data_IF_372102824107
#
_entry.id   IF_372102824107
#
_cell.length_a   1.000
_cell.length_b   1.000
_cell.length_c   1.000
_cell.angle_alpha   90.00
_cell.angle_beta   90.00
_cell.angle_gamma   90.00
#
_symmetry.space_group_name_H-M   'P 1'
#
loop_
_entity.id
_entity.type
_entity.pdbx_description
1 polymer ?
#
# COMPACT_ATOMS: atom_id res chain seq x y z
N UNK A 1 44.58 -24.51 -31.49
CA UNK A 1 43.00 -25.27 -30.56
C UNK A 1 42.67 -23.88 -29.66
N UNK A 2 41.08 -23.78 -30.12
CA UNK A 2 40.69 -22.14 -29.81
C UNK A 2 39.95 -22.83 -28.10
N UNK A 3 40.32 -22.08 -27.62
CA UNK A 3 39.80 -22.21 -26.16
C UNK A 3 38.66 -21.61 -26.20
N UNK A 4 37.34 -22.83 -25.92
CA UNK A 4 36.11 -21.81 -25.79
C UNK A 4 35.81 -21.29 -24.39
N UNK A 5 35.71 -20.37 -24.53
CA UNK A 5 35.85 -19.73 -22.68
C UNK A 5 34.46 -19.36 -22.66
N UNK A 6 33.48 -20.77 -22.00
CA UNK A 6 32.09 -20.93 -21.12
C UNK A 6 31.71 -19.61 -20.56
N UNK A 7 30.61 -18.32 -21.06
CA UNK A 7 30.45 -17.49 -19.93
C UNK A 7 29.30 -17.95 -19.26
N UNK A 8 29.51 -18.33 -18.07
CA UNK A 8 28.75 -18.73 -16.88
C UNK A 8 27.58 -17.65 -16.40
N UNK A 9 26.55 -17.94 -17.18
CA UNK A 9 25.42 -16.47 -17.29
C UNK A 9 25.45 -16.49 -16.07
N UNK A 10 24.80 -15.06 -15.44
CA UNK A 10 24.26 -14.64 -14.45
C UNK A 10 23.36 -15.38 -13.58
N UNK A 11 23.13 -16.23 -12.77
CA UNK A 11 22.43 -16.88 -11.91
C UNK A 11 22.71 -16.84 -10.65
N UNK A 12 23.78 -16.68 -10.19
CA UNK A 12 24.08 -16.84 -8.69
C UNK A 12 23.49 -15.33 -7.85
N UNK A 13 23.89 -14.38 -8.77
CA UNK A 13 23.41 -13.41 -7.96
C UNK A 13 21.83 -13.20 -7.83
N UNK A 14 21.00 -13.38 -8.06
CA UNK A 14 19.64 -13.32 -8.40
C UNK A 14 19.26 -14.36 -7.00
N UNK A 15 19.55 -15.38 -6.92
CA UNK A 15 19.16 -16.64 -5.84
C UNK A 15 19.97 -15.92 -4.53
N UNK A 16 20.79 -15.38 -4.67
CA UNK A 16 21.27 -14.85 -3.24
C UNK A 16 20.79 -13.61 -2.84
N UNK A 17 20.00 -12.86 -3.74
CA UNK A 17 18.80 -11.75 -2.79
C UNK A 17 17.28 -12.50 -2.58
N UNK A 18 17.33 -13.61 -3.41
CA UNK A 18 16.00 -14.42 -2.92
C UNK A 18 15.97 -14.78 -1.89
N UNK A 19 17.00 -15.08 -1.16
CA UNK A 19 17.28 -16.08 0.21
C UNK A 19 17.37 -14.80 1.10
N UNK A 20 17.95 -13.41 0.70
CA UNK A 20 17.82 -12.09 1.51
C UNK A 20 16.41 -12.01 2.05
N UNK A 21 15.97 -12.55 3.55
CA UNK A 21 15.32 -11.80 4.46
C UNK A 21 14.65 -10.65 4.14
N UNK A 22 15.51 -9.08 3.63
CA UNK A 22 14.92 -8.00 3.95
C UNK A 22 14.10 -7.67 2.53
N UNK A 23 14.78 -8.59 1.80
CA UNK A 23 14.40 -8.15 0.15
C UNK A 23 12.80 -9.21 0.45
N UNK A 24 12.62 -10.79 0.71
CA UNK A 24 11.45 -11.10 0.85
C UNK A 24 10.43 -10.14 1.74
N UNK A 25 10.72 -9.61 2.74
CA UNK A 25 10.07 -8.99 3.83
C UNK A 25 9.42 -7.14 2.77
N UNK A 26 10.12 -7.00 1.89
CA UNK A 26 10.47 -6.19 0.81
C UNK A 26 9.17 -6.56 -0.39
N UNK A 27 9.02 -7.35 -0.78
CA UNK A 27 8.41 -8.29 -1.64
C UNK A 27 6.54 -8.62 -1.34
N UNK A 28 6.63 -8.98 0.50
CA UNK A 28 5.69 -9.51 0.98
C UNK A 28 5.03 -8.01 0.81
N UNK A 29 5.09 -6.75 1.73
CA UNK A 29 4.56 -6.07 2.00
C UNK A 29 4.51 -5.16 0.76
N UNK A 30 5.12 -4.59 -0.26
CA UNK A 30 4.72 -4.68 -1.53
C UNK A 30 3.72 -4.92 -2.39
N UNK A 31 3.34 -6.63 -2.16
CA UNK A 31 2.49 -7.22 -2.68
C UNK A 31 1.16 -6.54 -1.49
N UNK A 32 1.37 -7.12 -0.87
CA UNK A 32 0.54 -6.48 0.32
C UNK A 32 -0.44 -5.03 0.22
N UNK A 33 -0.04 -4.17 0.27
CA UNK A 33 0.40 -2.80 -0.11
C UNK A 33 0.02 -2.52 -1.40
N UNK A 34 0.07 -3.28 -2.45
CA UNK A 34 -0.52 -2.97 -3.95
C UNK A 34 -2.12 -3.81 -3.90
N UNK A 35 -2.64 -4.77 -3.67
CA UNK A 35 -3.31 -5.80 -3.51
C UNK A 35 -4.59 -4.71 -2.81
N UNK A 36 -4.23 -4.73 -1.38
CA UNK A 36 -5.66 -4.38 -0.56
C UNK A 36 -5.62 -3.06 -0.76
N UNK A 37 -5.28 -2.24 -0.89
CA UNK A 37 -5.68 -0.89 -1.18
C UNK A 37 -6.43 -0.88 -2.83
N UNK A 38 -6.31 -1.44 -3.59
CA UNK A 38 -6.92 -1.69 -5.21
C UNK A 38 -8.36 -2.60 -4.64
N UNK A 39 -7.84 -3.40 -3.60
CA UNK A 39 -9.59 -4.69 -3.42
C UNK A 39 -9.91 -3.61 -2.57
N UNK A 40 -9.95 -2.98 -1.05
CA UNK A 40 -10.94 -2.52 -0.31
C UNK A 40 -11.12 -0.83 -1.23
N UNK A 41 -10.71 -0.41 -2.42
CA UNK A 41 -11.14 1.02 -3.11
C UNK A 41 -11.87 0.67 -3.85
N UNK A 42 -12.05 -0.73 -4.97
CA UNK A 42 -12.57 -1.61 -5.80
C UNK A 42 -14.33 -1.94 -4.68
N UNK A 43 -14.42 -2.36 -3.52
CA UNK A 43 -15.38 -2.47 -2.79
C UNK A 43 -15.76 -1.14 -2.40
N UNK A 44 -15.42 -0.27 -2.12
CA UNK A 44 -16.09 1.16 -1.97
C UNK A 44 -17.23 1.52 -3.29
N UNK A 45 -16.87 0.71 -4.00
CA UNK A 45 -17.94 1.42 -5.65
C UNK A 45 -18.89 -0.07 -5.51
N UNK A 46 -18.57 -1.32 -4.82
CA UNK A 46 -19.30 -2.37 -4.70
C UNK A 46 -20.73 -2.70 -3.54
N UNK A 47 -19.31 -2.34 -2.25
CA UNK A 47 -20.37 -2.77 -0.87
C UNK A 47 -20.70 -3.82 -0.79
N UNK A 48 -19.59 -4.71 -0.93
CA UNK A 48 -19.78 -6.53 -0.69
C UNK A 48 -18.98 -6.81 0.39
N UNK A 49 -18.14 -5.89 1.17
CA UNK A 49 -17.46 -6.67 2.01
C UNK A 49 -19.03 -5.25 3.55
N UNK A 50 -18.75 -4.50 2.86
CA UNK A 50 -18.90 -3.41 4.20
C UNK A 50 -19.88 -2.66 3.31
N UNK A 51 -21.06 -1.55 4.00
CA UNK A 51 -21.42 -0.22 4.02
C UNK A 51 -20.40 0.61 4.22
N UNK A 52 -19.48 1.05 3.32
CA UNK A 52 -18.59 2.44 3.36
C UNK A 52 -19.02 3.31 3.61
N UNK A 53 -19.94 3.93 3.70
CA UNK A 53 -20.77 5.26 4.20
C UNK A 53 -20.71 5.46 5.56
N UNK A 54 -21.19 4.21 6.27
CA UNK A 54 -21.33 4.25 7.73
C UNK A 54 -19.38 4.83 8.54
N UNK A 55 -18.51 4.33 7.51
CA UNK A 55 -17.24 4.43 8.21
C UNK A 55 -16.55 6.11 7.91
N UNK A 56 -17.88 7.31 7.24
CA UNK A 56 -17.27 8.55 6.81
C UNK A 56 -17.36 9.24 8.56
N UNK A 57 -16.81 9.98 8.93
CA UNK A 57 -17.38 10.73 9.78
C UNK A 57 -18.37 11.89 9.58
N UNK A 58 -19.06 12.66 10.51
CA UNK A 58 -20.42 13.43 10.14
C UNK A 58 -19.70 14.49 9.54
N UNK A 59 -18.62 15.27 10.58
CA UNK A 59 -18.17 16.36 10.36
C UNK A 59 -17.31 16.49 8.77
N UNK A 60 -16.86 15.55 8.21
CA UNK A 60 -16.31 15.33 6.88
C UNK A 60 -17.37 15.31 5.81
N UNK A 61 -18.63 14.49 6.15
CA UNK A 61 -19.59 14.46 5.07
C UNK A 61 -19.89 15.99 4.98
N UNK A 62 -20.04 16.25 6.33
CA UNK A 62 -20.96 18.16 6.21
C UNK A 62 -20.00 18.82 5.36
N UNK A 63 -18.92 18.50 5.06
CA UNK A 63 -17.97 19.44 3.91
C UNK A 63 -17.88 19.11 2.62
N UNK A 64 -17.74 18.01 2.24
CA UNK A 64 -18.03 17.51 0.76
C UNK A 64 -19.26 17.68 0.47
N UNK A 65 -19.30 18.35 -0.63
CA UNK A 65 -20.49 18.82 -1.43
C UNK A 65 -21.29 17.66 -1.97
N UNK A 66 -22.29 16.85 -1.90
CA UNK A 66 -22.46 15.67 -2.18
C UNK A 66 -23.35 14.44 -1.35
N UNK A 67 -23.57 13.37 -1.23
CA UNK A 67 -23.68 12.70 -0.47
C UNK A 67 -22.32 11.23 0.00
N UNK A 68 -22.43 11.23 0.93
CA UNK A 68 -21.44 10.21 2.08
C UNK A 68 -20.89 9.07 1.13
N UNK A 69 -21.77 8.34 0.06
CA UNK A 69 -21.72 7.46 -1.06
C UNK A 69 -20.38 8.16 -2.15
N UNK A 70 -20.56 9.44 -2.51
CA UNK A 70 -20.37 10.14 -3.58
C UNK A 70 -18.85 10.17 -2.87
N UNK A 71 -18.40 10.66 -1.59
CA UNK A 71 -17.41 10.89 -1.17
C UNK A 71 -16.44 9.42 -0.76
N UNK A 72 -17.39 8.16 -0.74
CA UNK A 72 -16.89 6.72 -0.75
C UNK A 72 -15.96 6.51 -1.99
N UNK A 73 -16.95 6.59 -3.45
CA UNK A 73 -16.36 6.70 -3.96
C UNK A 73 -15.14 7.35 -4.96
N UNK A 74 -14.68 8.51 -4.62
CA UNK A 74 -13.70 9.37 -4.43
C UNK A 74 -12.97 9.04 -3.58
N UNK A 75 -13.03 8.68 -2.36
CA UNK A 75 -12.23 7.05 -0.79
C UNK A 75 -11.24 6.14 -1.50
N UNK A 76 -12.59 5.55 -2.68
CA UNK A 76 -11.85 4.16 -2.89
C UNK A 76 -11.09 4.43 -4.26
N UNK A 77 -11.27 5.46 -5.36
CA UNK A 77 -10.54 5.97 -6.38
C UNK A 77 -9.35 6.10 -5.84
N UNK A 78 -9.10 7.00 -4.94
CA UNK A 78 -7.78 7.57 -4.27
C UNK A 78 -6.97 6.00 -3.83
N UNK A 79 -7.78 4.83 -3.23
CA UNK A 79 -7.05 4.27 -2.52
C UNK A 79 -6.42 3.31 -4.38
N UNK A 80 -7.09 3.01 -4.86
CA UNK A 80 -6.48 2.33 -6.00
C UNK A 80 -5.81 3.34 -6.57
N UNK A 81 -5.62 3.61 -6.75
CA UNK A 81 -4.18 4.83 -6.69
C UNK A 81 -3.36 5.06 -6.35
N UNK A 82 -3.27 4.78 -5.15
CA UNK A 82 -2.18 4.32 -4.41
C UNK A 82 -1.37 3.33 -4.22
N UNK A 83 -2.05 2.12 -4.55
CA UNK A 83 -1.94 0.63 -4.48
C UNK A 83 -1.20 0.86 -6.16
N UNK A 84 -1.88 0.91 -6.93
CA UNK A 84 -1.15 1.25 -8.24
C UNK A 84 0.25 1.90 -7.98
N UNK A 85 -0.16 2.70 -7.43
CA UNK A 85 1.49 4.16 -7.04
C UNK A 85 2.03 2.83 -6.50
N UNK A 86 1.97 1.84 -5.31
CA UNK A 86 2.85 0.85 -4.56
C UNK A 86 3.32 -0.04 -5.80
N UNK A 87 2.54 -0.19 -6.28
CA UNK A 87 2.78 -1.33 -7.84
C UNK A 87 4.34 -1.09 -8.48
N UNK A 88 4.63 0.08 -8.65
CA UNK A 88 4.90 0.92 -10.22
C UNK A 88 6.38 1.65 -9.67
N UNK A 89 5.95 2.35 -8.48
CA UNK A 89 6.65 3.04 -7.61
C UNK A 89 6.95 3.39 -5.82
N UNK A 90 7.38 1.86 -5.48
CA UNK A 90 6.96 1.41 -3.57
C UNK A 90 7.54 2.44 -3.30
N UNK A 91 8.61 3.13 -3.74
CA UNK A 91 9.44 4.42 -2.29
C UNK A 91 8.21 5.53 -2.70
N UNK A 92 7.78 5.59 -3.63
CA UNK A 92 6.88 7.18 -3.62
C UNK A 92 5.32 6.46 -3.23
N UNK A 93 5.06 5.72 -3.64
CA UNK A 93 3.58 4.60 -3.45
C UNK A 93 3.60 4.22 -1.73
N UNK A 94 4.67 3.68 -1.09
CA UNK A 94 4.21 3.69 0.55
C UNK A 94 4.08 4.61 1.40
N UNK A 95 5.19 5.50 0.90
CA UNK A 95 4.96 7.01 1.55
C UNK A 95 3.33 7.74 1.46
N UNK A 96 2.72 7.78 0.49
CA UNK A 96 1.62 8.24 -0.18
C UNK A 96 0.28 7.05 0.86
N UNK A 97 0.82 5.89 0.43
CA UNK A 97 -0.32 5.29 1.59
C UNK A 97 -0.41 5.19 3.16
N UNK A 98 1.34 6.15 3.53
CA UNK A 98 1.19 6.00 5.18
C UNK A 98 0.71 7.56 4.80
N UNK A 99 0.73 7.98 4.02
CA UNK A 99 -0.11 9.73 4.73
C UNK A 99 -1.71 9.31 4.51
N UNK A 100 -2.10 8.35 3.43
CA UNK A 100 -3.46 8.39 3.26
C UNK A 100 -4.20 7.48 4.87
N UNK A 101 -3.54 6.51 5.19
CA UNK A 101 -3.77 5.44 6.23
C UNK A 101 -3.94 6.87 7.64
N UNK A 102 -2.93 7.78 7.54
CA UNK A 102 -2.88 8.68 8.53
C UNK A 102 -4.34 9.94 8.40
N UNK A 103 -4.48 10.26 7.17
CA UNK A 103 -6.05 10.24 7.09
C UNK A 103 -6.87 9.80 7.84
N UNK A 104 -6.99 8.40 7.52
CA UNK A 104 -8.18 7.12 7.77
C UNK A 104 -7.83 7.37 9.15
N UNK A 105 -7.07 7.31 9.83
CA UNK A 105 -6.70 6.96 11.45
C UNK A 105 -7.59 8.45 12.02
N UNK A 106 -7.41 9.54 10.99
CA UNK A 106 -7.91 10.52 12.22
C UNK A 106 -9.49 10.55 11.95
N UNK A 107 -9.82 10.19 11.22
CA UNK A 107 -10.91 10.44 10.70
C UNK A 107 -12.16 9.26 11.64
N UNK A 108 -11.50 7.90 11.67
CA UNK A 108 -11.88 7.00 12.75
C UNK A 108 -11.66 7.26 14.32
N UNK A 109 -10.27 8.09 14.28
CA UNK A 109 -10.69 8.64 15.99
C UNK A 109 -11.46 9.65 16.59
N UNK A 110 -12.14 10.12 15.52
CA UNK A 110 -13.57 11.18 15.61
C UNK A 110 -14.70 10.68 15.65
N UNK A 111 -14.89 9.43 14.91
CA UNK A 111 -16.17 8.66 15.21
C UNK A 111 -15.81 7.60 17.08
N UNK A 112 -17.18 7.85 17.51
CA UNK A 112 -17.06 6.61 18.74
C UNK A 112 -17.06 5.32 18.17
N UNK A 113 -16.59 4.13 18.95
CA UNK A 113 -16.54 3.16 18.74
C UNK A 113 -15.76 2.75 18.01
N UNK A 114 -14.95 3.62 16.88
CA UNK A 114 -13.99 2.76 15.76
C UNK A 114 -12.48 2.89 16.43
N UNK A 115 -12.39 3.19 17.68
CA UNK A 115 -10.97 3.07 18.29
C UNK A 115 -9.75 2.04 18.13
N UNK A 116 -10.89 0.85 18.49
CA UNK A 116 -9.66 -0.28 17.67
C UNK A 116 -9.16 -0.92 16.10
N UNK A 117 -10.35 -0.30 15.09
CA UNK A 117 -9.99 -0.37 13.97
C UNK A 117 -8.49 0.72 13.41
N UNK A 118 -8.86 2.50 14.34
CA UNK A 118 -7.94 3.21 14.43
C UNK A 118 -6.55 2.62 14.76
N UNK A 119 -5.93 1.48 15.74
CA UNK A 119 -4.84 1.38 16.08
C UNK A 119 -4.53 0.29 15.45
N UNK A 120 -5.46 -0.69 14.51
CA UNK A 120 -5.25 -1.64 13.81
C UNK A 120 -4.53 -1.01 12.42
N UNK A 121 -5.43 0.18 12.16
CA UNK A 121 -4.79 0.71 11.10
C UNK A 121 -3.10 1.67 11.15
N UNK A 122 -3.06 1.96 12.33
CA UNK A 122 -1.79 2.85 12.93
C UNK A 122 -0.64 1.63 12.41
N UNK A 123 -0.98 0.33 13.06
CA UNK A 123 0.00 -0.92 12.71
C UNK A 123 0.27 -0.77 11.07
N UNK A 124 -0.57 -1.09 10.69
CA UNK A 124 -0.38 -0.64 8.60
C UNK A 124 0.06 0.37 8.09
N UNK A 125 0.13 1.54 9.17
CA UNK A 125 0.93 2.71 8.63
C UNK A 125 2.23 2.68 9.12
N UNK A 126 2.60 1.92 9.95
CA UNK A 126 4.05 1.62 10.68
C UNK A 126 4.34 0.71 9.69
N UNK A 127 3.84 -0.42 9.13
CA UNK A 127 3.99 -1.31 8.52
C UNK A 127 4.70 -0.64 6.90
N UNK A 128 3.66 0.19 6.33
CA UNK A 128 3.63 1.11 5.22
C UNK A 128 5.22 1.94 5.09
N UNK A 129 5.36 2.68 6.32
CA UNK A 129 6.60 3.38 6.74
C UNK A 129 7.88 2.17 6.25
N UNK A 130 7.65 1.14 6.89
CA UNK A 130 8.41 0.29 6.34
C UNK A 130 8.83 -0.18 5.12
N UNK A 131 8.03 -0.43 4.47
CA UNK A 131 7.69 -0.66 3.14
C UNK A 131 8.68 0.29 2.60
N UNK A 132 8.34 1.53 2.85
CA UNK A 132 9.14 2.68 1.90
C UNK A 132 10.26 2.71 2.39
N UNK A 133 11.38 2.55 3.82
CA UNK A 133 12.35 2.17 3.46
C UNK A 133 13.25 1.02 3.25
N UNK A 134 12.50 0.41 3.57
CA UNK A 134 12.97 -0.96 2.37
C UNK A 134 13.15 -0.86 0.86
N UNK A 135 11.72 -0.08 0.38
CA UNK A 135 11.98 0.25 -0.88
C UNK A 135 13.23 1.14 -1.45
N UNK A 136 13.65 2.18 -0.33
CA UNK A 136 14.48 3.08 -0.85
C UNK A 136 16.12 1.68 -0.66
N UNK A 137 16.04 0.70 -0.44
CA UNK A 137 17.12 0.26 -0.30
C UNK A 137 17.38 -1.00 -1.45
N UNK A 138 16.12 -1.29 -1.61
CA UNK A 138 16.24 -2.56 -3.03
C UNK A 138 15.90 -1.45 -4.25
N UNK A 139 15.81 -0.44 -4.44
CA UNK A 139 15.59 0.67 -5.52
C UNK A 139 16.93 0.09 -6.43
N UNK A 140 18.02 0.16 -5.86
CA UNK A 140 19.05 0.25 -6.76
C UNK A 140 19.44 -1.29 -7.31
N UNK A 141 18.78 -2.65 -6.92
CA UNK A 141 19.17 -3.63 -6.79
C UNK A 141 18.48 -4.20 -8.39
N UNK A 142 18.11 -2.99 -9.11
CA UNK A 142 17.45 -3.63 -10.52
C UNK A 142 18.23 -2.62 -10.87
N UNK A 143 18.89 -1.98 -11.09
CA UNK A 143 19.59 -0.93 -11.68
C UNK A 143 21.18 -1.40 -12.25
N UNK A 144 21.18 -2.62 -11.74
CA UNK A 144 23.19 -3.07 -12.08
C UNK A 144 22.95 -4.63 -12.43
#
# INVERSE_FOLDING_TARGET
MSSVTTSTTSAAPRRGLLADPGYQAFVILRTAFTVAPIAFGLDKFANLLVDWPAYLAPWIDDLVPGSAQAAMYAVGAIEIVAGVSVALAPRFGAWLVAGWLGGIIVNLLTIPDYYDIALRDFGLLLAAVALARLAERYHGARRR
#
